data_IF_858636321625
#
_entry.id   IF_858636321625
#
_cell.length_a   1.000
_cell.length_b   1.000
_cell.length_c   1.000
_cell.angle_alpha   90.00
_cell.angle_beta   90.00
_cell.angle_gamma   90.00
#
_symmetry.space_group_name_H-M   'P 1'
#
loop_
_entity.id
_entity.type
_entity.pdbx_description
1 polymer ?
#
# COMPACT_ATOMS: atom_id res chain seq x y z
N UNK A 1 5.44 -5.86 -13.40
CA UNK A 1 4.92 -5.87 -12.47
C UNK A 1 6.07 -6.03 -11.19
N UNK A 2 6.24 -5.50 -10.45
CA UNK A 2 7.15 -5.63 -8.95
C UNK A 2 6.58 -5.76 -8.00
N UNK A 3 6.92 -7.39 -7.27
CA UNK A 3 6.58 -8.11 -5.93
C UNK A 3 6.96 -7.78 -5.02
N UNK A 4 6.89 -7.28 -3.79
CA UNK A 4 7.59 -7.16 -2.53
C UNK A 4 6.69 -8.01 -1.30
N UNK A 5 7.52 -8.63 -0.53
CA UNK A 5 6.80 -9.73 0.52
C UNK A 5 7.76 -9.36 1.36
N UNK A 6 7.46 -8.80 2.52
CA UNK A 6 8.24 -8.47 3.77
C UNK A 6 8.65 -9.55 4.69
N UNK A 7 9.74 -10.17 4.83
CA UNK A 7 10.19 -11.47 5.26
C UNK A 7 10.50 -12.05 6.80
N UNK A 8 11.22 -10.60 6.98
CA UNK A 8 11.89 -10.12 8.53
C UNK A 8 11.22 -8.94 8.61
N UNK A 9 10.64 -8.84 10.29
CA UNK A 9 9.99 -7.60 10.85
C UNK A 9 11.54 -6.89 11.80
N UNK A 10 10.99 -5.48 12.30
CA UNK A 10 11.68 -4.86 12.86
C UNK A 10 12.31 -3.67 12.21
N UNK A 11 12.07 -3.50 10.59
CA UNK A 11 12.16 -2.54 10.25
C UNK A 11 12.30 -1.01 10.04
N UNK A 12 10.96 -1.07 10.24
CA UNK A 12 9.87 -0.09 10.42
C UNK A 12 9.46 0.45 8.95
N UNK A 13 8.73 1.29 8.82
CA UNK A 13 7.80 1.74 7.06
C UNK A 13 8.19 2.62 6.86
N UNK A 14 9.50 3.48 7.23
CA UNK A 14 10.04 4.71 6.17
C UNK A 14 10.53 4.11 4.67
N UNK A 15 10.74 3.01 4.59
CA UNK A 15 10.77 2.50 2.72
C UNK A 15 9.70 2.31 2.15
N UNK A 16 8.51 2.32 2.88
CA UNK A 16 7.30 2.14 2.16
C UNK A 16 6.94 3.27 1.94
N UNK A 17 6.95 4.54 3.19
CA UNK A 17 6.69 5.31 2.76
C UNK A 17 7.42 6.30 1.43
N UNK A 18 8.64 6.37 1.72
CA UNK A 18 9.49 6.59 0.38
C UNK A 18 9.12 5.65 -0.78
N UNK A 19 8.84 4.55 -0.96
CA UNK A 19 7.98 4.23 -2.40
C UNK A 19 6.75 4.89 -2.55
N UNK A 20 5.93 4.88 -1.58
CA UNK A 20 4.95 5.29 -1.69
C UNK A 20 4.72 6.64 -2.32
N UNK A 21 5.53 7.53 -1.83
CA UNK A 21 5.50 9.29 -2.47
C UNK A 21 6.01 9.22 -3.64
N UNK A 22 6.52 8.43 -4.48
CA UNK A 22 6.73 8.10 -5.80
C UNK A 22 6.03 7.67 -6.50
N UNK A 23 4.73 6.95 -6.03
CA UNK A 23 3.45 6.15 -6.71
C UNK A 23 2.08 7.39 -6.36
N UNK A 24 2.18 7.81 -5.51
CA UNK A 24 1.01 8.18 -4.99
C UNK A 24 0.44 9.52 -5.85
N UNK A 25 -0.74 10.23 -6.19
CA UNK A 25 -0.76 11.50 -6.83
C UNK A 25 -1.94 11.91 -6.43
N UNK A 26 -2.49 13.06 -6.31
CA UNK A 26 -3.70 13.61 -6.35
C UNK A 26 -4.52 13.54 -7.09
N UNK A 27 -5.66 12.98 -6.75
CA UNK A 27 -6.71 13.00 -8.14
C UNK A 27 -6.95 11.70 -8.48
N UNK A 28 -5.77 10.60 -8.56
CA UNK A 28 -6.12 9.36 -8.84
C UNK A 28 -6.83 8.51 -7.88
N UNK A 29 -7.56 7.24 -8.13
CA UNK A 29 -8.69 6.79 -7.43
C UNK A 29 -7.91 5.78 -6.43
N UNK A 30 -8.70 5.27 -5.46
CA UNK A 30 -8.13 4.53 -4.49
C UNK A 30 -9.26 3.97 -4.28
N UNK A 31 -8.54 2.81 -3.62
CA UNK A 31 -9.01 1.88 -2.92
C UNK A 31 -8.93 1.19 -1.78
N UNK A 32 -9.46 1.14 -0.53
CA UNK A 32 -9.42 0.74 0.84
C UNK A 32 -10.37 -0.56 1.45
N UNK A 33 -9.12 -1.55 1.64
CA UNK A 33 -10.23 -2.76 2.05
C UNK A 33 -9.80 -2.61 3.58
N UNK A 34 -10.85 -2.64 4.39
CA UNK A 34 -10.75 -2.80 5.80
C UNK A 34 -11.25 -4.25 6.43
N UNK A 35 -10.97 -4.89 7.71
CA UNK A 35 -11.72 -5.78 8.29
C UNK A 35 -12.97 -5.08 8.72
N UNK A 36 -14.32 -5.93 9.07
CA UNK A 36 -15.01 -5.29 9.62
C UNK A 36 -15.11 -4.52 11.08
N UNK A 37 -14.00 -5.60 12.03
CA UNK A 37 -13.65 -4.99 13.47
C UNK A 37 -13.00 -3.80 13.45
N UNK A 38 -12.41 -2.70 12.29
CA UNK A 38 -11.39 -2.37 12.59
C UNK A 38 -12.10 -0.85 12.15
N UNK A 39 -12.89 -0.72 13.29
CA UNK A 39 -13.62 0.80 12.69
C UNK A 39 -12.66 2.11 12.97
N UNK A 40 -11.78 2.11 13.30
CA UNK A 40 -11.40 3.52 13.21
C UNK A 40 -10.80 3.30 11.79
N UNK A 41 -10.42 2.91 11.39
CA UNK A 41 -9.77 2.55 10.72
C UNK A 41 -10.57 2.75 8.89
N UNK A 42 -12.13 2.14 9.31
CA UNK A 42 -12.94 2.25 8.71
C UNK A 42 -13.49 3.73 8.69
N UNK A 43 -13.77 3.98 9.65
CA UNK A 43 -14.16 5.90 9.83
C UNK A 43 -13.11 6.50 9.50
N UNK A 44 -12.09 6.62 9.51
CA UNK A 44 -10.81 7.34 8.91
C UNK A 44 -10.68 7.34 7.36
N UNK A 45 -10.95 6.15 6.58
CA UNK A 45 -10.55 5.76 5.30
C UNK A 45 -12.26 6.74 4.87
N UNK A 46 -13.09 6.73 5.42
CA UNK A 46 -14.52 7.21 5.28
C UNK A 46 -14.34 8.63 4.97
N UNK A 47 -13.52 9.68 5.75
CA UNK A 47 -13.01 10.76 5.02
C UNK A 47 -12.95 11.28 3.75
N UNK A 48 -12.40 10.23 3.20
CA UNK A 48 -11.93 10.45 1.37
C UNK A 48 -12.45 9.87 0.45
N UNK A 49 -13.14 8.90 1.19
CA UNK A 49 -14.21 8.01 0.09
C UNK A 49 -15.46 8.04 0.38
N UNK A 50 -16.10 6.68 0.30
CA UNK A 50 -17.77 6.41 0.40
C UNK A 50 -17.67 4.79 -0.09
N UNK A 51 -18.49 3.99 0.85
CA UNK A 51 -18.80 2.31 0.72
C UNK A 51 -18.69 2.60 -0.67
N UNK A 52 -18.04 1.28 -1.22
CA UNK A 52 -18.75 0.44 -2.21
C UNK A 52 -19.74 -0.69 -1.70
N UNK A 53 -20.44 -0.62 -2.62
CA UNK A 53 -21.55 -1.74 -2.79
C UNK A 53 -20.66 -2.97 -3.03
N UNK A 54 -20.27 -4.21 -2.15
CA UNK A 54 -19.79 -5.31 -2.52
C UNK A 54 -20.62 -6.59 -1.77
N UNK A 55 -19.97 -7.71 -2.24
CA UNK A 55 -20.28 -8.78 -1.32
C UNK A 55 -18.96 -9.42 -0.45
N UNK A 56 -18.38 -8.29 -0.16
CA UNK A 56 -17.30 -9.15 0.89
C UNK A 56 -17.93 -8.79 2.43
N UNK A 57 -18.37 -10.41 3.37
CA UNK A 57 -18.77 -10.22 4.07
C UNK A 57 -17.99 -9.79 5.45
N UNK A 58 -16.69 -10.43 5.29
CA UNK A 58 -15.54 -9.63 6.32
C UNK A 58 -15.01 -8.21 6.59
N UNK A 59 -15.25 -7.45 5.85
CA UNK A 59 -14.47 -6.19 5.68
C UNK A 59 -15.33 -5.09 5.06
N UNK A 60 -14.82 -4.29 4.75
CA UNK A 60 -15.64 -3.00 3.89
C UNK A 60 -14.77 -2.12 3.11
N UNK A 61 -14.98 -2.01 1.67
CA UNK A 61 -14.20 -1.57 0.85
C UNK A 61 -14.80 -0.16 0.38
N UNK A 62 -13.77 1.10 0.58
CA UNK A 62 -13.95 1.96 0.39
C UNK A 62 -13.44 3.01 -0.45
N UNK A 63 -13.82 3.55 -1.75
CA UNK A 63 -13.60 4.48 -2.64
C UNK A 63 -13.52 5.45 -2.93
N UNK A 64 -12.57 6.59 -3.37
CA UNK A 64 -12.21 7.72 -3.47
C UNK A 64 -11.20 7.95 -4.46
N UNK A 65 -11.02 9.53 -4.45
CA UNK A 65 -9.89 10.11 -4.85
C UNK A 65 -8.97 10.21 -3.76
N UNK A 66 -7.53 10.14 -3.91
CA UNK A 66 -6.31 11.04 -3.12
C UNK A 66 -6.59 11.85 -3.34
N UNK A 67 -6.50 13.08 -1.97
CA UNK A 67 -6.27 14.42 -1.79
C UNK A 67 -5.15 14.31 -1.23
N UNK A 68 -4.56 15.19 -1.42
CA UNK A 68 -3.30 15.76 -0.49
C UNK A 68 -2.97 15.54 1.28
N UNK A 69 -4.26 15.47 1.68
CA UNK A 69 -4.51 15.38 3.40
C UNK A 69 -4.82 13.38 3.49
N UNK A 70 -5.18 12.87 2.95
CA UNK A 70 -5.32 11.70 2.96
C UNK A 70 -3.40 10.73 2.66
N UNK A 71 -2.76 11.58 1.02
CA UNK A 71 -1.56 10.92 1.15
C UNK A 71 -0.84 11.33 2.40
N UNK A 72 -0.81 12.92 2.61
CA UNK A 72 -0.16 13.42 4.07
C UNK A 72 -0.13 11.88 5.21
N UNK A 73 -1.73 11.58 5.66
CA UNK A 73 -1.77 11.00 6.29
C UNK A 73 -1.02 9.19 6.15
N UNK A 74 -1.26 8.94 5.31
CA UNK A 74 -0.46 7.60 4.92
C UNK A 74 1.61 7.56 5.29
N UNK A 75 1.78 9.08 4.64
CA UNK A 75 3.38 9.19 4.71
C UNK A 75 3.87 9.49 6.30
N UNK A 76 2.54 9.69 7.25
CA UNK A 76 2.83 10.17 8.62
C UNK A 76 2.79 8.81 9.52
N UNK A 77 1.76 8.02 8.94
CA UNK A 77 1.63 7.14 9.40
C UNK A 77 2.91 5.90 9.97
N UNK A 78 2.70 5.41 11.64
CA UNK A 78 4.34 4.64 12.36
C UNK A 78 3.87 3.33 12.44
N UNK A 79 4.27 2.89 12.03
CA UNK A 79 4.56 1.55 12.11
C UNK A 79 4.17 0.94 13.52
N UNK A 80 2.87 0.02 13.51
CA UNK A 80 2.83 -0.31 15.02
C UNK A 80 3.49 -1.69 15.54
N UNK A 81 4.47 -1.90 16.46
CA UNK A 81 5.45 -2.78 16.77
C UNK A 81 4.98 -3.36 17.65
N UNK A 82 3.87 -3.10 18.43
CA UNK A 82 2.95 -4.25 19.36
C UNK A 82 2.03 -4.96 19.10
N UNK A 83 1.41 -4.99 17.46
CA UNK A 83 0.60 -5.82 17.08
C UNK A 83 1.38 -6.96 16.47
N UNK A 84 0.72 -8.07 16.77
CA UNK A 84 1.01 -9.73 16.06
C UNK A 84 1.29 -9.71 14.66
N UNK A 85 1.08 -8.18 13.68
CA UNK A 85 1.76 -7.79 12.64
C UNK A 85 2.00 -6.45 12.48
N UNK A 86 3.54 -6.57 11.94
CA UNK A 86 4.18 -5.21 11.83
C UNK A 86 3.44 -4.28 10.74
N UNK A 87 2.09 -3.76 11.55
CA UNK A 87 1.89 -3.26 10.49
C UNK A 87 2.06 -2.23 9.53
N UNK A 88 2.56 -1.33 8.32
CA UNK A 88 3.49 -0.63 7.61
C UNK A 88 2.40 0.63 7.38
N UNK A 89 1.15 0.14 7.35
CA UNK A 89 -0.29 1.14 6.78
C UNK A 89 -1.04 0.91 7.93
N UNK A 90 -2.22 1.49 8.14
CA UNK A 90 -3.23 1.39 8.97
C UNK A 90 -4.66 0.28 8.38
N UNK A 91 -4.19 0.16 6.63
CA UNK A 91 -5.24 0.04 5.78
C UNK A 91 -5.19 -1.15 5.86
N UNK A 92 -5.64 -2.48 5.63
CA UNK A 92 -5.11 -4.11 5.25
C UNK A 92 -5.17 -4.18 3.54
N UNK A 93 -5.52 -2.96 3.35
CA UNK A 93 -5.64 -2.90 1.51
C UNK A 93 -5.31 -1.47 1.13
N UNK A 94 -4.50 -0.89 0.89
CA UNK A 94 -4.15 0.40 -0.13
C UNK A 94 -4.06 0.05 -1.77
N UNK A 95 -4.85 0.12 -2.48
CA UNK A 95 -4.93 0.46 -3.96
C UNK A 95 -4.49 2.06 -4.25
N UNK A 96 -4.18 2.13 -5.00
CA UNK A 96 -3.55 3.81 -5.66
C UNK A 96 -2.68 3.45 -6.78
N UNK A 97 -3.66 4.33 -8.04
CA UNK A 97 -2.83 4.45 -9.00
C UNK A 97 -1.98 3.01 -9.36
N UNK A 98 -0.67 2.64 -9.28
CA UNK A 98 0.14 2.00 -10.08
C UNK A 98 0.50 1.07 -9.00
N UNK A 99 -0.16 1.34 -7.31
CA UNK A 99 0.77 0.49 -6.48
C UNK A 99 -0.57 -0.14 -5.88
N UNK A 100 -0.38 -1.25 -5.27
CA UNK A 100 -0.94 -1.89 -4.52
C UNK A 100 -0.33 -2.29 -3.28
N UNK A 101 -1.05 -2.26 -1.92
CA UNK A 101 -0.20 -2.63 -0.73
C UNK A 101 -1.55 -3.26 -0.17
N UNK A 102 -0.63 -4.79 0.36
CA UNK A 102 -1.72 -5.28 0.87
C UNK A 102 -1.13 -6.18 2.40
N UNK A 103 -2.31 -6.78 2.84
CA UNK A 103 -1.91 -7.23 3.90
C UNK A 103 -1.28 -6.25 5.08
N UNK A 104 -1.67 -5.39 5.02
CA UNK A 104 -0.74 -4.02 5.74
C UNK A 104 0.36 -3.33 5.68
N UNK A 105 0.69 -3.76 4.25
CA UNK A 105 1.43 -3.28 3.33
C UNK A 105 3.08 -4.00 3.67
N UNK A 106 2.56 -5.57 4.17
CA UNK A 106 3.40 -6.68 4.22
C UNK A 106 4.15 -7.29 2.87
N UNK A 107 2.82 -6.65 1.95
CA UNK A 107 2.68 -7.08 0.37
C UNK A 107 2.61 -6.18 -0.59
N UNK A 108 3.31 -5.91 -1.51
CA UNK A 108 3.16 -4.74 -2.11
C UNK A 108 3.35 -5.35 -3.71
N UNK A 109 2.53 -4.63 -4.85
CA UNK A 109 2.31 -4.75 -5.98
C UNK A 109 2.80 -3.44 -6.66
N UNK A 110 3.89 -3.40 -7.46
CA UNK A 110 3.63 -2.34 -8.51
C UNK A 110 3.62 -2.43 -9.56
N UNK A 111 2.70 -1.56 -10.46
CA UNK A 111 2.72 -2.10 -11.91
C UNK A 111 3.55 -0.91 -12.69
N UNK A 112 3.92 -1.41 -13.68
CA UNK A 112 5.03 -0.93 -14.65
C UNK A 112 4.13 0.60 -15.22
N UNK A 113 4.41 1.82 -15.16
CA UNK A 113 5.78 2.62 -15.08
C UNK A 113 6.25 3.86 -14.79
N UNK A 114 6.85 3.79 -13.79
CA UNK A 114 8.09 5.41 -14.32
C UNK A 114 9.12 4.55 -14.66
N UNK A 115 10.17 5.15 -15.55
CA UNK A 115 11.37 4.66 -16.54
C UNK A 115 12.23 4.57 -15.24
N UNK A 116 12.84 3.41 -14.87
CA UNK A 116 13.93 2.62 -13.99
C UNK A 116 13.99 3.92 -12.75
N UNK A 117 13.35 4.25 -11.84
CA UNK A 117 13.50 5.85 -11.20
C UNK A 117 14.84 5.04 -10.63
N UNK A 118 15.81 5.50 -10.47
CA UNK A 118 17.04 5.00 -9.55
C UNK A 118 17.14 4.99 -8.10
N UNK A 119 15.97 5.94 -7.72
CA UNK A 119 15.41 5.99 -6.61
C UNK A 119 15.01 4.22 -5.90
N UNK A 120 13.61 4.66 -6.78
CA UNK A 120 13.10 2.84 -6.69
C UNK A 120 13.99 1.95 -6.57
N UNK A 121 15.12 1.64 -7.54
CA UNK A 121 15.80 0.88 -7.53
C UNK A 121 16.73 0.74 -5.93
N UNK A 122 17.31 1.90 -5.53
CA UNK A 122 18.09 2.20 -4.56
C UNK A 122 16.98 1.50 -3.15
N UNK A 123 15.58 1.93 -3.04
CA UNK A 123 14.48 1.05 -1.80
C UNK A 123 14.43 -0.27 -2.33
N UNK A 124 14.78 -1.09 -3.44
CA UNK A 124 14.69 -2.32 -4.01
C UNK A 124 16.02 -2.56 -3.34
N UNK A 125 17.03 -2.48 -3.56
CA UNK A 125 18.17 -2.90 -2.69
C UNK A 125 18.17 -2.57 -1.29
N UNK A 126 18.04 -1.65 -0.95
CA UNK A 126 18.16 -1.75 0.72
C UNK A 126 17.13 -2.58 1.38
N UNK A 127 16.06 -2.61 0.72
CA UNK A 127 15.02 -3.83 1.13
C UNK A 127 15.45 -5.20 0.95
N UNK A 128 16.13 -5.72 0.17
CA UNK A 128 16.50 -6.90 -0.17
C UNK A 128 17.03 -7.91 0.65
N UNK A 129 17.41 -6.98 2.09
CA UNK A 129 17.81 -8.17 3.24
C UNK A 129 17.04 -8.61 3.83
N UNK A 130 15.63 -8.06 3.67
CA UNK A 130 14.42 -8.78 4.74
C UNK A 130 13.43 -8.96 4.00
N UNK A 131 13.48 -8.86 2.49
CA UNK A 131 12.32 -8.53 1.42
C UNK A 131 12.28 -9.64 0.56
N UNK A 132 11.42 -10.31 0.25
CA UNK A 132 11.13 -11.27 -0.97
C UNK A 132 11.42 -10.21 -2.26
N UNK A 133 11.60 -9.99 -3.15
CA UNK A 133 11.43 -9.00 -4.54
C UNK A 133 11.50 -10.11 -5.53
N UNK A 134 10.03 -10.17 -6.39
CA UNK A 134 9.93 -10.97 -7.68
C UNK A 134 9.62 -9.95 -9.23
N UNK A 135 10.29 -10.15 -10.37
CA UNK A 135 9.73 -9.19 -10.95
C UNK A 135 8.76 -9.79 -12.34
N UNK A 136 7.93 -9.36 -12.89
CA UNK A 136 7.06 -10.41 -13.72
C UNK A 136 7.03 -9.64 -14.91
N UNK A 137 7.35 -9.98 -15.61
CA UNK A 137 7.06 -9.48 -17.26
C UNK A 137 5.53 -9.75 -17.42
N UNK A 138 4.85 -8.77 -17.94
CA UNK A 138 3.18 -9.55 -18.89
C UNK A 138 4.18 -9.90 -20.42
N UNK A 139 4.05 -11.52 -20.30
CA UNK A 139 3.90 -11.78 -21.57
C UNK A 139 3.07 -10.88 -22.33
N UNK A 140 2.94 -10.27 -23.44
CA UNK A 140 2.94 -10.00 -24.60
C UNK A 140 1.93 -10.82 -25.31
N UNK A 141 0.64 -11.44 -24.69
CA UNK A 141 -0.19 -11.76 -25.81
C UNK A 141 -0.49 -11.07 -27.01
N UNK A 142 -0.06 -12.46 -27.98
CA UNK A 142 0.53 -12.06 -29.37
C UNK A 142 -1.10 -12.18 -29.58
#
# INVERSE_FOLDING_TARGET
MIAIQITEKGHGNQWWKELLSLYLKEGEPFEIHCWKNEKEEIASALQYGTLEDTNWEYGEVIKGMLTAELIRELLEWKCTEEDVYEKLTPYFTLQAGNVCSEHYGTEIYLEQEPEKDEKIQQILDRISAYASISEYQKEQDR
#
